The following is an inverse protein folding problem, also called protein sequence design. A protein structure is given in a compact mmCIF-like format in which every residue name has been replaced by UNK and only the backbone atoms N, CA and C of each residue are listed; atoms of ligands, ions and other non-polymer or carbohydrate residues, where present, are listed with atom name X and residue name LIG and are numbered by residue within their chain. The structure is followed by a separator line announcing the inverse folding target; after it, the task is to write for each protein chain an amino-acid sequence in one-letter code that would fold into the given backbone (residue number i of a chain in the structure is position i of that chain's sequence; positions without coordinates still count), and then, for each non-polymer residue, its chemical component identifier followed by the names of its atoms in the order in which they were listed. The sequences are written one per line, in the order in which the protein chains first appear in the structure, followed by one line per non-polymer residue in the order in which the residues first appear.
data_IF_109805047173
#
_entry.id   IF_109805047173
#
_cell.length_a   1.000
_cell.length_b   1.000
_cell.length_c   1.000
_cell.angle_alpha   90.00
_cell.angle_beta   90.00
_cell.angle_gamma   90.00
#
_symmetry.space_group_name_H-M   'P 1'
#
loop_
_entity.id
_entity.type
_entity.pdbx_description
1 polymer ?
#
# COMPACT_ATOMS: atom_id res chain seq x y z
N UNK A 1 4.44 -7.35 -6.52
CA UNK A 1 4.66 -5.42 -6.52
C UNK A 1 6.29 -5.26 -6.62
N UNK A 2 6.94 -6.15 -5.29
CA UNK A 2 8.44 -5.76 -5.98
C UNK A 2 9.19 -6.01 -6.81
N UNK A 3 8.71 -7.28 -7.94
CA UNK A 3 9.65 -7.53 -9.07
C UNK A 3 8.87 -6.28 -10.19
N UNK A 4 7.63 -5.76 -9.92
CA UNK A 4 7.02 -4.51 -11.06
C UNK A 4 7.57 -2.87 -10.28
N UNK A 5 7.86 -2.78 -9.24
CA UNK A 5 9.04 -1.64 -8.78
C UNK A 5 10.27 -2.11 -9.56
N UNK A 6 10.90 -3.23 -9.30
CA UNK A 6 12.32 -3.03 -9.77
C UNK A 6 12.21 -3.26 -11.72
N UNK A 7 11.64 -3.99 -12.13
CA UNK A 7 11.41 -4.46 -13.91
C UNK A 7 10.22 -3.33 -14.43
N UNK A 8 9.16 -3.11 -13.73
CA UNK A 8 8.20 -2.63 -14.57
C UNK A 8 8.11 -1.48 -15.04
N UNK A 9 6.85 -0.77 -15.70
CA UNK A 9 7.15 0.38 -16.56
C UNK A 9 7.31 1.63 -15.49
N UNK A 10 7.71 2.97 -16.10
CA UNK A 10 7.97 3.64 -15.55
C UNK A 10 6.41 4.67 -14.52
N UNK A 11 5.66 4.59 -15.29
CA UNK A 11 3.92 4.93 -15.25
C UNK A 11 3.80 4.19 -13.57
N UNK A 12 3.78 2.60 -13.63
CA UNK A 12 4.02 2.18 -12.21
C UNK A 12 4.63 2.68 -11.07
N UNK A 13 6.06 3.14 -11.61
CA UNK A 13 6.57 3.22 -10.16
C UNK A 13 6.35 5.12 -9.88
N UNK A 14 5.67 5.86 -11.05
CA UNK A 14 5.42 7.03 -10.96
C UNK A 14 4.03 7.02 -9.99
N UNK A 15 3.24 6.09 -10.44
CA UNK A 15 1.81 5.66 -9.02
C UNK A 15 1.88 4.99 -7.73
N UNK A 16 2.70 4.51 -7.92
CA UNK A 16 3.17 4.23 -6.33
C UNK A 16 4.03 5.25 -5.80
N UNK A 17 4.97 6.18 -6.23
CA UNK A 17 5.48 7.18 -5.24
C UNK A 17 4.58 8.46 -5.20
N UNK A 18 3.02 8.49 -5.98
CA UNK A 18 2.28 9.05 -5.96
C UNK A 18 1.21 8.85 -4.84
N UNK A 19 0.81 7.54 -4.65
CA UNK A 19 0.22 6.46 -4.01
C UNK A 19 0.97 6.88 -2.30
N UNK A 20 2.21 6.96 -2.27
CA UNK A 20 3.26 7.23 -1.26
C UNK A 20 2.69 8.07 -0.75
N UNK A 21 3.09 9.07 -1.49
CA UNK A 21 3.05 10.89 -1.04
C UNK A 21 1.85 11.19 -0.09
N UNK A 22 0.74 10.22 -0.73
CA UNK A 22 -0.81 10.45 -0.18
C UNK A 22 -0.55 9.35 1.57
N UNK A 23 -0.17 8.38 1.19
CA UNK A 23 -0.04 7.73 2.64
C UNK A 23 0.76 8.46 3.72
N UNK A 24 1.98 9.33 3.05
CA UNK A 24 2.79 10.19 4.04
C UNK A 24 2.07 11.18 4.34
N UNK A 25 1.03 11.92 3.61
CA UNK A 25 0.51 13.22 4.04
C UNK A 25 -1.01 12.88 4.78
N UNK A 26 -1.30 11.49 5.07
CA UNK A 26 -2.10 11.15 5.79
C UNK A 26 -1.86 10.32 7.19
N UNK A 27 -0.37 10.90 7.26
CA UNK A 27 0.54 9.71 8.42
C UNK A 27 0.54 8.17 8.68
N UNK A 28 0.00 7.95 7.88
CA UNK A 28 -0.36 6.01 7.08
C UNK A 28 1.01 5.65 7.30
N UNK A 29 2.01 6.07 6.34
CA UNK A 29 2.92 5.84 6.15
C UNK A 29 4.17 6.63 6.95
N UNK A 30 5.17 6.54 7.87
CA UNK A 30 5.88 7.44 8.17
C UNK A 30 7.16 8.10 7.19
N UNK A 31 7.38 9.57 7.20
CA UNK A 31 8.39 10.32 5.98
C UNK A 31 9.33 9.98 6.67
N UNK A 32 9.82 10.09 7.92
CA UNK A 32 11.08 9.56 8.78
C UNK A 32 11.73 8.39 8.47
N UNK A 33 13.01 8.29 8.52
CA UNK A 33 13.46 6.79 7.85
C UNK A 33 13.50 7.01 6.86
N UNK A 34 13.26 7.68 5.67
CA UNK A 34 12.96 7.24 4.39
C UNK A 34 13.91 6.23 3.80
N UNK A 35 15.66 7.06 4.01
CA UNK A 35 17.00 6.78 3.64
C UNK A 35 16.61 4.89 3.99
N UNK A 36 16.31 4.53 5.05
CA UNK A 36 16.29 2.98 6.10
C UNK A 36 15.35 1.92 5.46
N UNK A 37 14.14 2.57 5.72
CA UNK A 37 12.89 1.81 5.21
C UNK A 37 11.98 2.21 3.60
N UNK A 38 12.60 2.94 2.76
CA UNK A 38 12.19 3.77 1.52
C UNK A 38 11.43 2.76 0.48
N UNK A 39 12.40 1.96 0.46
CA UNK A 39 12.11 0.41 -0.19
C UNK A 39 11.06 -0.09 0.49
N UNK A 40 10.81 -0.74 1.43
CA UNK A 40 9.81 -1.17 1.95
C UNK A 40 8.02 -0.15 2.25
N UNK A 41 8.47 1.09 1.99
CA UNK A 41 7.31 1.87 2.23
C UNK A 41 6.79 1.95 0.82
N UNK A 42 7.94 2.01 -0.87
CA UNK A 42 7.31 1.77 -1.84
C UNK A 42 6.94 0.44 -2.06
N UNK A 43 6.97 -0.55 -1.60
CA UNK A 43 6.52 -1.75 -1.42
C UNK A 43 4.80 -1.52 -0.89
N UNK A 44 4.48 -0.71 -0.05
CA UNK A 44 3.28 -1.01 0.90
C UNK A 44 2.74 -0.06 -0.62
N UNK A 45 2.86 0.93 -1.22
CA UNK A 45 2.39 1.82 -2.07
C UNK A 45 2.45 1.07 -3.36
N UNK A 46 3.08 0.50 -4.08
CA UNK A 46 3.15 -0.53 -4.76
C UNK A 46 2.26 -1.48 -5.24
N UNK A 47 2.04 -2.82 -4.00
CA UNK A 47 0.40 -3.42 -3.35
C UNK A 47 -0.84 -2.50 -4.10
N UNK A 48 -0.88 -1.54 -3.44
CA UNK A 48 -2.43 -0.65 -3.80
C UNK A 48 -2.19 -0.52 -5.17
N UNK A 49 -1.25 0.09 -5.65
CA UNK A 49 -1.25 0.00 -7.44
C UNK A 49 -1.15 -1.12 -7.92
N UNK A 50 -0.74 -2.21 -7.68
CA UNK A 50 -1.15 -3.70 -8.21
C UNK A 50 -1.83 -4.16 -8.24
N UNK A 51 -3.13 -3.80 -6.96
CA UNK A 51 -4.70 -4.30 -6.16
C UNK A 51 -5.37 -3.44 -7.27
N UNK A 52 -5.12 -2.57 -7.93
CA UNK A 52 -5.86 -1.85 -9.06
C UNK A 52 -5.36 -2.26 -9.76
N UNK A 53 -4.50 -1.81 -10.48
CA UNK A 53 -4.23 -2.20 -12.15
C UNK A 53 -4.74 -3.85 -12.21
N UNK A 54 -5.06 -4.51 -11.72
CA UNK A 54 -5.38 -6.15 -11.49
C UNK A 54 -6.86 -6.32 -11.15
N UNK A 55 -7.73 -5.07 -11.02
CA UNK A 55 -8.78 -4.69 -10.71
C UNK A 55 -9.64 -6.17 -9.24
N UNK A 56 -8.28 -5.99 -8.47
CA UNK A 56 -8.61 -7.09 -7.09
C UNK A 56 -8.57 -6.30 -6.00
N UNK A 57 -8.38 -6.50 -4.75
CA UNK A 57 -8.52 -6.78 -3.40
C UNK A 57 -6.99 -7.10 -2.81
N UNK A 58 -6.41 -5.97 -2.03
CA UNK A 58 -5.45 -6.32 -1.15
C UNK A 58 -5.81 -7.42 0.35
N UNK A 59 -5.16 -8.51 -0.13
CA UNK A 59 -5.64 -9.59 0.80
C UNK A 59 -4.46 -9.81 2.38
N UNK A 60 -5.39 -9.39 3.53
CA UNK A 60 -4.57 -10.00 4.81
C UNK A 60 -4.93 -11.20 5.56
N UNK A 61 -3.73 -11.68 5.15
CA UNK A 61 -4.33 -13.44 5.64
C UNK A 61 -3.48 -13.57 7.29
N UNK A 62 -2.60 -13.03 7.23
CA UNK A 62 -2.01 -13.11 8.58
C UNK A 62 -1.84 -11.71 8.80
N UNK A 63 -2.32 -11.51 10.29
CA UNK A 63 -1.82 -10.33 11.12
C UNK A 63 -0.37 -10.80 11.76
N UNK A 64 -0.15 -11.26 11.95
CA UNK A 64 0.88 -12.25 12.76
C UNK A 64 2.88 -10.92 12.44
N UNK A 65 2.98 -10.43 13.39
CA UNK A 65 4.51 -9.80 12.75
C UNK A 65 5.17 -10.63 12.52
N UNK A 66 6.25 -11.84 13.19
CA UNK A 66 6.53 -12.80 12.67
C UNK A 66 6.68 -13.64 11.11
N UNK A 67 5.36 -13.45 10.77
CA UNK A 67 5.02 -14.30 9.44
C UNK A 67 5.34 -12.98 8.29
N UNK A 68 5.15 -11.66 9.00
CA UNK A 68 5.79 -10.84 7.92
C UNK A 68 7.66 -10.58 7.70
N UNK A 69 7.65 -10.49 9.13
CA UNK A 69 9.08 -10.58 8.86
C UNK A 69 10.36 -12.02 8.33
N UNK A 70 9.54 -13.01 8.53
CA UNK A 70 10.16 -14.31 8.00
C UNK A 70 9.84 -14.34 6.28
N UNK A 71 8.73 -14.06 5.27
CA UNK A 71 8.86 -13.50 4.23
C UNK A 71 9.86 -11.90 3.77
N UNK A 72 10.48 -11.43 4.69
CA UNK A 72 11.31 -10.07 4.57
C UNK A 72 10.61 -9.21 4.28
N UNK A 73 9.34 -9.16 5.09
CA UNK A 73 8.29 -7.77 4.48
C UNK A 73 8.49 -7.17 6.03
N UNK A 74 7.95 -5.69 6.35
CA UNK A 74 8.03 -4.83 7.39
C UNK A 74 7.31 -6.21 8.24
N UNK A 75 7.48 -5.57 9.53
CA UNK A 75 6.71 -5.90 10.46
C UNK A 75 5.68 -5.03 11.01
N UNK A 76 6.05 -3.52 10.26
CA UNK A 76 5.01 -2.69 10.49
C UNK A 76 3.75 -2.73 9.08
N UNK A 77 3.80 -3.59 8.37
CA UNK A 77 2.65 -3.49 7.34
C UNK A 77 0.90 -3.46 7.74
N UNK A 78 0.87 -4.35 9.29
CA UNK A 78 -0.40 -4.18 9.45
C UNK A 78 -0.73 -3.16 9.96
N UNK A 79 0.04 -2.49 10.37
CA UNK A 79 -0.17 -0.98 11.39
C UNK A 79 -0.42 -0.16 10.39
N UNK A 80 0.36 -0.07 9.08
CA UNK A 80 -0.01 1.16 8.28
C UNK A 80 -1.16 0.69 7.61
N UNK A 81 -1.76 -0.60 6.79
CA UNK A 81 -2.79 -1.07 6.70
C UNK A 81 -4.12 -0.31 7.85
N UNK A 82 -3.75 -0.90 8.79
CA UNK A 82 -5.09 -0.22 9.67
C UNK A 82 -5.24 0.98 9.83
N UNK A 83 -4.21 1.87 9.98
CA UNK A 83 -3.70 3.42 9.64
C UNK A 83 -4.87 3.64 8.11
N UNK A 84 -4.33 2.98 7.35
CA UNK A 84 -5.09 3.39 5.73
C UNK A 84 -6.44 3.37 5.87
N UNK A 85 -7.31 1.75 6.78
CA UNK A 85 -8.74 1.76 7.12
C UNK A 85 -9.13 3.02 7.87
N UNK A 86 -8.28 3.15 8.71
CA UNK A 86 -8.65 4.46 9.66
C UNK A 86 -9.15 5.76 8.70
N UNK A 87 -8.14 6.13 8.02
CA UNK A 87 -8.51 7.40 6.97
C UNK A 87 -9.15 6.79 6.22
N UNK A 88 -9.88 6.01 5.68
CA UNK A 88 -10.95 5.68 4.65
C UNK A 88 -9.92 5.60 3.41
N UNK A 89 -9.05 5.25 3.06
CA UNK A 89 -7.70 4.97 2.09
C UNK A 89 -7.92 3.54 1.76
N UNK A 90 -8.01 2.49 2.24
CA UNK A 90 -8.47 1.64 2.07
C UNK A 90 -9.93 1.11 2.78
N UNK A 91 -10.65 0.25 2.25
CA UNK A 91 -12.19 -0.35 2.88
C UNK A 91 -11.74 -1.60 3.28
N UNK A 92 -12.25 -1.89 4.57
CA UNK A 92 -12.51 -3.17 5.00
C UNK A 92 -13.81 -3.79 5.18
N UNK A 93 -14.33 -4.82 5.48
CA UNK A 93 -15.14 -5.25 5.69
C UNK A 93 -15.43 -5.15 7.65
N UNK A 94 -14.17 -5.26 7.97
CA UNK A 94 -14.63 -5.25 9.75
C UNK A 94 -13.50 -3.64 9.97
N UNK A 95 -13.40 -3.33 11.09
CA UNK A 95 -13.30 -2.15 11.30
C UNK A 95 -11.24 -1.93 11.69
N UNK A 96 -11.01 -2.95 10.81
CA UNK A 96 -9.07 -2.87 10.87
C UNK A 96 -8.85 -3.87 9.49
N UNK A 97 -7.75 -3.87 9.69
CA UNK A 97 -7.23 -3.99 7.99
C UNK A 97 -6.95 -5.89 8.41
N UNK A 98 -7.84 -6.72 7.64
CA UNK A 98 -8.58 -8.08 8.01
C UNK A 98 -8.98 -8.42 6.64
N UNK A 99 -8.60 -9.41 6.19
CA UNK A 99 -9.04 -10.13 4.84
C UNK A 99 -9.14 -9.27 4.03
N UNK A 100 -10.04 -8.94 2.71
CA UNK A 100 -9.59 -8.22 1.33
C UNK A 100 -9.98 -6.96 1.94
N UNK A 101 -9.08 -5.99 1.60
CA UNK A 101 -9.55 -4.75 1.05
C UNK A 101 -9.36 -4.17 0.01
N UNK A 102 -10.45 -3.42 -0.20
CA UNK A 102 -10.69 -2.50 -1.27
C UNK A 102 -10.25 -1.26 -1.45
N UNK A 103 -10.30 -0.15 -2.73
CA UNK A 103 -9.27 0.81 -2.59
C UNK A 103 -10.47 2.12 -2.25
N UNK A 104 -9.87 2.88 -1.42
CA UNK A 104 -11.07 4.01 -0.99
C UNK A 104 -11.64 4.89 -2.35
N UNK A 105 -12.41 5.61 -2.10
CA UNK A 105 -12.66 6.64 -3.16
C UNK A 105 -10.96 7.86 -3.35
N UNK A 106 -10.33 8.05 -2.99
CA UNK A 106 -9.35 9.44 -2.60
C UNK A 106 -8.22 8.43 -3.89
N UNK A 107 -7.86 7.08 -3.24
CA UNK A 107 -6.86 6.44 -3.96
C UNK A 107 -7.35 6.12 -5.79
N UNK A 108 -8.00 5.27 -5.18
CA UNK A 108 -9.10 5.61 -7.02
C UNK A 108 -8.92 6.89 -8.18
N UNK A 109 -9.45 7.77 -7.65
CA UNK A 109 -9.54 9.38 -8.02
C UNK A 109 -8.36 9.25 -8.88
N UNK A 110 -7.32 9.33 -7.99
CA UNK A 110 -5.71 9.57 -7.99
C UNK A 110 -5.19 8.57 -8.93
N UNK A 111 -5.74 7.05 -9.03
CA UNK A 111 -5.20 6.02 -9.99
C UNK A 111 -6.10 6.07 -11.21
N UNK A 112 -7.08 6.58 -11.11
CA UNK A 112 -7.99 6.86 -12.42
C UNK A 112 -7.37 8.15 -13.14
N UNK A 113 -6.65 9.35 -12.63
CA UNK A 113 -6.33 10.24 -13.20
C UNK A 113 -5.03 9.63 -14.35
N UNK A 114 -4.07 8.84 -13.70
CA UNK A 114 -2.94 8.44 -14.30
C UNK A 114 -2.99 7.52 -15.24
N UNK A 115 -4.28 6.70 -15.42
CA UNK A 115 -4.52 5.62 -16.10
C UNK A 115 -5.35 6.35 -17.34
N UNK A 116 -5.69 7.44 -17.23
CA UNK A 116 -6.64 8.38 -18.27
C UNK A 116 -5.71 8.99 -19.16
#
# INVERSE_FOLDING_TARGET
ARERLEKGSPEFSDSADTILAILRSQEVVPYKRRSVNGELHKMVAGAIVEAYDRDTTIDVASRHQGTFSYYGYSTKIVEYLDKAVAKDLLLSQTSRAKGKLSLGPLLLDYLDYYSA
#
